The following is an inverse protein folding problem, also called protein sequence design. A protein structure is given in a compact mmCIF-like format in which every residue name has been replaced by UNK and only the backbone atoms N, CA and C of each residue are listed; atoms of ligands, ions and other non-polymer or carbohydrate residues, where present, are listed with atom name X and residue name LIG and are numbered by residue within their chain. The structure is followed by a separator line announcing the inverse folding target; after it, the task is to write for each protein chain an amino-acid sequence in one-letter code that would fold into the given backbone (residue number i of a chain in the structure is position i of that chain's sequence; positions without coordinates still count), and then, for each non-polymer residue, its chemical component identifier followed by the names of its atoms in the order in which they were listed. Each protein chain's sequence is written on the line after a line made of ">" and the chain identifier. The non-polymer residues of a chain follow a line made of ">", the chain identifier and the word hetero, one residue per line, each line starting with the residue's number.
data_IF_043589072412
#
_entry.id   IF_043589072412
#
_cell.length_a   1.000
_cell.length_b   1.000
_cell.length_c   1.000
_cell.angle_alpha   90.00
_cell.angle_beta   90.00
_cell.angle_gamma   90.00
#
_symmetry.space_group_name_H-M   'P 1'
#
loop_
_entity.id
_entity.type
_entity.pdbx_description
1 polymer ?
#
# COMPACT_ATOMS: atom_id res chain seq x y z
N UNK A 1 -54.72 17.04 11.78
CA UNK A 1 -54.32 15.52 12.10
C UNK A 1 -53.38 14.78 10.88
N UNK A 2 -54.01 14.89 9.65
CA UNK A 2 -53.50 14.09 8.24
C UNK A 2 -51.86 14.81 8.18
N UNK A 3 -52.14 16.52 8.38
CA UNK A 3 -51.13 17.47 7.83
C UNK A 3 -49.99 17.32 8.29
N UNK A 4 -49.87 17.06 10.07
CA UNK A 4 -49.11 16.64 10.88
C UNK A 4 -47.74 15.64 10.84
N UNK A 5 -48.90 14.73 10.52
CA UNK A 5 -48.78 13.43 10.35
C UNK A 5 -47.50 13.17 9.06
N UNK A 6 -48.31 13.83 8.20
CA UNK A 6 -47.47 14.25 6.85
C UNK A 6 -46.10 14.94 6.89
N UNK A 7 -45.98 15.29 7.99
CA UNK A 7 -44.66 16.71 8.47
C UNK A 7 -44.14 16.11 9.07
N UNK A 8 -44.53 15.51 9.97
CA UNK A 8 -43.47 14.46 11.01
C UNK A 8 -42.97 13.06 10.43
N UNK A 9 -43.84 12.54 9.26
CA UNK A 9 -43.16 11.75 8.51
C UNK A 9 -41.69 12.45 7.37
N UNK A 10 -42.30 13.37 6.77
CA UNK A 10 -41.21 14.07 6.21
C UNK A 10 -39.43 14.35 6.91
N UNK A 11 -39.93 14.79 7.75
CA UNK A 11 -38.75 15.27 9.09
C UNK A 11 -38.07 14.01 9.25
N UNK A 12 -38.75 12.63 9.42
CA UNK A 12 -37.90 11.34 9.48
C UNK A 12 -37.53 10.99 8.15
N UNK A 13 -38.04 11.35 7.05
CA UNK A 13 -37.48 10.97 5.68
C UNK A 13 -35.90 11.71 5.75
N UNK A 14 -36.07 12.77 5.81
CA UNK A 14 -35.01 14.12 5.57
C UNK A 14 -33.75 13.20 7.07
N UNK A 15 -34.15 13.11 8.29
CA UNK A 15 -33.17 12.70 9.01
C UNK A 15 -32.48 11.53 8.40
N UNK A 16 -33.07 10.39 8.16
CA UNK A 16 -32.82 9.40 6.97
C UNK A 16 -31.27 9.45 6.32
N UNK A 17 -32.30 10.23 5.69
CA UNK A 17 -31.26 10.79 4.29
C UNK A 17 -30.04 11.55 4.70
N UNK A 18 -30.43 12.62 5.61
CA UNK A 18 -28.88 13.17 6.02
C UNK A 18 -27.79 11.92 6.91
N UNK A 19 -28.38 10.96 7.62
CA UNK A 19 -28.00 10.00 8.43
C UNK A 19 -26.70 9.39 8.02
N UNK A 20 -27.78 8.81 6.51
CA UNK A 20 -26.98 7.68 5.87
C UNK A 20 -25.93 8.52 4.81
N UNK A 21 -26.19 9.60 4.18
CA UNK A 21 -25.35 11.04 3.71
C UNK A 21 -24.17 10.66 5.05
N UNK A 22 -24.20 11.16 6.18
CA UNK A 22 -22.91 11.33 6.68
C UNK A 22 -22.27 9.99 7.37
N UNK A 23 -22.98 8.90 7.46
CA UNK A 23 -22.49 7.77 7.30
C UNK A 23 -21.48 7.35 6.07
N UNK A 24 -21.86 7.63 5.12
CA UNK A 24 -21.19 7.16 3.62
C UNK A 24 -20.17 8.60 3.39
N UNK A 25 -19.98 9.68 3.81
CA UNK A 25 -19.30 10.57 3.57
C UNK A 25 -17.80 10.74 4.45
N UNK A 26 -17.51 9.67 4.86
CA UNK A 26 -16.43 9.29 5.76
C UNK A 26 -15.23 9.22 4.53
N UNK A 27 -14.41 10.30 3.55
CA UNK A 27 -13.63 9.94 3.14
C UNK A 27 -12.44 9.68 3.38
N UNK A 28 -11.87 8.02 2.84
CA UNK A 28 -10.58 7.63 3.45
C UNK A 28 -9.47 8.59 2.88
N UNK A 29 -8.99 9.51 3.56
CA UNK A 29 -7.97 10.12 2.98
C UNK A 29 -7.02 10.09 3.32
N UNK A 30 -6.00 9.50 2.18
CA UNK A 30 -4.60 9.06 2.18
C UNK A 30 -3.15 10.48 2.54
N UNK A 31 -4.15 11.38 1.98
CA UNK A 31 -3.20 13.20 1.90
C UNK A 31 -2.31 13.36 3.18
N UNK A 32 -1.04 13.64 2.48
CA UNK A 32 -0.20 13.82 3.47
C UNK A 32 -0.35 12.85 4.98
N UNK A 33 -0.58 11.83 4.33
CA UNK A 33 0.11 10.57 5.38
C UNK A 33 1.27 9.96 5.54
N UNK A 34 1.94 9.32 6.57
CA UNK A 34 2.76 8.49 6.55
C UNK A 34 2.29 7.02 6.93
N UNK A 35 3.14 6.30 6.50
CA UNK A 35 3.02 5.22 7.05
C UNK A 35 4.09 3.95 6.81
N UNK A 36 4.19 3.08 8.09
CA UNK A 36 5.03 2.17 8.22
C UNK A 36 5.07 1.03 7.41
N UNK A 37 5.18 0.41 6.49
CA UNK A 37 4.73 -1.53 6.05
C UNK A 37 5.89 -2.43 6.22
N UNK A 38 5.61 -2.96 6.69
CA UNK A 38 6.17 -4.60 7.19
C UNK A 38 6.03 -5.69 5.81
N UNK A 39 7.04 -6.53 5.24
CA UNK A 39 6.56 -7.23 4.53
C UNK A 39 7.41 -8.23 4.61
N UNK A 40 7.23 -9.50 4.80
CA UNK A 40 8.25 -10.68 5.11
C UNK A 40 7.88 -11.76 3.86
N UNK A 41 8.70 -11.77 2.81
CA UNK A 41 9.04 -13.46 2.01
C UNK A 41 9.41 -14.37 2.18
N UNK A 42 8.42 -15.46 2.68
CA UNK A 42 8.99 -16.45 3.26
C UNK A 42 8.33 -17.35 2.17
N UNK A 43 9.43 -18.09 1.50
CA UNK A 43 8.74 -19.13 0.28
C UNK A 43 8.94 -18.57 -1.14
N UNK A 44 10.37 -18.39 -1.54
CA UNK A 44 10.73 -17.69 -2.96
C UNK A 44 10.06 -19.37 -3.83
N UNK A 45 9.37 -19.03 -4.82
CA UNK A 45 8.99 -20.39 -5.90
C UNK A 45 10.05 -20.34 -7.26
N UNK A 46 10.91 -19.20 -7.30
CA UNK A 46 11.71 -19.02 -8.49
C UNK A 46 13.05 -19.16 -8.14
N UNK A 47 13.33 -20.44 -8.94
CA UNK A 47 14.85 -20.54 -8.91
C UNK A 47 15.98 -19.27 -8.62
N UNK A 48 15.89 -17.68 -9.46
CA UNK A 48 16.95 -16.90 -9.18
C UNK A 48 16.86 -16.58 -7.70
N UNK A 49 15.74 -16.83 -6.74
CA UNK A 49 15.84 -16.53 -5.25
C UNK A 49 16.03 -17.80 -4.38
N UNK A 50 16.63 -18.19 -4.71
CA UNK A 50 16.50 -20.23 -4.06
C UNK A 50 17.94 -20.45 -3.10
N UNK A 51 18.90 -19.03 -3.42
CA UNK A 51 19.76 -18.97 -2.51
C UNK A 51 19.58 -18.24 -1.09
N UNK A 52 18.34 -17.68 -1.33
CA UNK A 52 18.12 -16.97 -0.09
C UNK A 52 16.81 -17.31 1.43
N UNK A 53 17.44 -17.24 2.40
CA UNK A 53 16.37 -18.56 3.39
C UNK A 53 15.19 -17.44 3.29
N UNK A 54 15.55 -15.81 3.64
CA UNK A 54 14.68 -14.84 3.71
C UNK A 54 14.90 -13.22 3.30
N UNK A 55 13.79 -12.87 2.69
CA UNK A 55 14.07 -11.52 2.74
C UNK A 55 12.86 -10.58 3.17
N UNK A 56 13.53 -9.21 4.22
CA UNK A 56 12.62 -8.81 5.45
C UNK A 56 12.63 -7.12 4.39
N UNK A 57 11.52 -6.65 4.20
CA UNK A 57 12.02 -5.13 3.40
C UNK A 57 10.91 -4.62 4.36
N UNK A 58 11.08 -3.26 4.49
CA UNK A 58 10.55 -2.65 6.01
C UNK A 58 10.04 -1.06 4.86
N UNK A 59 9.24 -0.97 4.82
CA UNK A 59 8.91 0.33 3.58
C UNK A 59 8.20 1.78 4.57
N UNK A 60 8.70 2.50 4.37
CA UNK A 60 7.83 4.52 5.00
C UNK A 60 6.93 4.50 3.36
N UNK A 61 5.70 4.33 3.30
CA UNK A 61 5.27 5.03 2.76
C UNK A 61 4.21 6.99 2.51
N UNK A 62 4.42 7.21 2.02
CA UNK A 62 4.25 9.13 1.98
C UNK A 62 3.74 9.32 0.93
N UNK A 63 2.00 9.59 1.35
CA UNK A 63 1.33 10.56 0.59
C UNK A 63 1.66 11.57 0.57
N UNK A 64 1.95 11.88 -0.40
CA UNK A 64 2.68 13.75 -0.45
C UNK A 64 1.18 14.77 -0.98
N UNK A 65 0.54 14.43 -1.77
CA UNK A 65 -0.68 14.82 -2.32
C UNK A 65 -1.78 13.98 -2.81
N UNK A 66 -2.95 13.82 -3.43
CA UNK A 66 -3.76 13.52 -3.52
C UNK A 66 -3.89 12.29 -4.30
N UNK A 67 -2.68 12.72 -5.21
CA UNK A 67 -2.70 11.79 -6.77
C UNK A 67 -1.12 11.26 -6.64
N UNK A 68 -0.21 11.35 -5.13
CA UNK A 68 1.33 11.64 -5.40
C UNK A 68 2.00 10.60 -3.90
N UNK A 69 3.01 10.19 -4.31
CA UNK A 69 3.26 8.85 -3.20
C UNK A 69 4.56 8.63 -3.32
N UNK A 70 5.75 8.54 -2.17
CA UNK A 70 6.53 8.30 -2.01
C UNK A 70 7.00 6.92 -1.58
N UNK A 71 7.81 5.77 -1.92
CA UNK A 71 8.36 4.95 -0.52
C UNK A 71 9.97 4.81 -0.56
N UNK A 72 9.77 4.39 0.62
CA UNK A 72 11.88 4.70 1.13
C UNK A 72 11.52 2.99 1.28
N UNK A 73 12.46 2.21 0.78
CA UNK A 73 12.52 0.44 1.05
C UNK A 73 13.78 0.49 1.75
N UNK A 74 13.79 -0.28 3.09
CA UNK A 74 14.67 -0.79 3.46
C UNK A 74 14.99 -2.28 3.48
N UNK A 75 15.56 -3.13 3.09
CA UNK A 75 15.83 -4.95 2.20
C UNK A 75 17.00 -5.12 2.85
N UNK A 76 16.54 -5.93 3.86
CA UNK A 76 17.57 -7.16 4.51
C UNK A 76 17.78 -8.52 3.58
N UNK A 77 18.75 -8.69 2.96
CA UNK A 77 18.56 -9.70 2.52
C UNK A 77 19.27 -10.66 3.13
N UNK A 78 19.06 -11.99 3.21
CA UNK A 78 19.90 -13.23 4.11
C UNK A 78 19.93 -14.03 3.09
N UNK A 79 21.04 -14.30 2.92
CA UNK A 79 21.43 -15.45 2.38
C UNK A 79 21.51 -16.85 3.13
N UNK A 80 21.28 -18.37 2.64
CA UNK A 80 21.07 -19.23 3.00
C UNK A 80 23.16 -20.01 3.98
N UNK A 81 23.68 -18.92 3.88
CA UNK A 81 25.24 -19.19 4.76
C UNK A 81 25.41 -17.94 5.56
N UNK A 82 23.86 -17.35 6.12
CA UNK A 82 24.22 -16.60 6.87
C UNK A 82 24.77 -14.51 6.41
N UNK A 83 25.19 -15.01 5.51
CA UNK A 83 25.57 -13.55 4.65
C UNK A 83 24.48 -12.46 4.74
N UNK A 84 24.37 -11.18 5.29
CA UNK A 84 23.07 -10.35 5.48
C UNK A 84 23.79 -9.12 4.58
N UNK A 85 23.01 -8.39 3.31
CA UNK A 85 23.49 -7.64 3.21
C UNK A 85 21.78 -6.65 2.24
N UNK A 86 22.27 -5.10 2.96
CA UNK A 86 21.17 -4.56 2.94
C UNK A 86 20.99 -3.61 2.02
N UNK A 87 19.94 -3.72 0.77
CA UNK A 87 19.86 -2.73 -0.35
C UNK A 87 18.60 -1.51 0.49
N UNK A 88 18.82 -0.38 -0.05
CA UNK A 88 17.87 0.57 -0.18
C UNK A 88 17.46 1.10 -1.64
N UNK A 89 16.37 1.42 -1.95
CA UNK A 89 15.40 2.00 -2.88
C UNK A 89 14.59 3.01 -2.60
N UNK A 90 14.61 3.65 -3.24
CA UNK A 90 13.45 5.18 -3.33
C UNK A 90 12.43 4.73 -4.73
N UNK A 91 11.57 5.56 -4.43
CA UNK A 91 10.45 4.89 -5.19
C UNK A 91 9.31 6.24 -4.97
N UNK A 92 8.85 6.89 -6.42
CA UNK A 92 8.61 8.33 -6.59
C UNK A 92 7.24 7.60 -7.34
N UNK A 93 5.85 7.91 -7.76
CA UNK A 93 5.27 7.98 -8.30
C UNK A 93 3.92 8.54 -8.04
N UNK A 94 2.62 8.23 -8.95
CA UNK A 94 1.16 8.58 -8.42
C UNK A 94 0.15 7.10 -8.14
N UNK A 95 -0.51 7.39 -7.48
CA UNK A 95 -1.51 6.60 -7.20
C UNK A 95 -2.72 6.96 -7.57
N UNK A 96 -3.81 5.96 -7.26
CA UNK A 96 -5.18 6.62 -7.65
C UNK A 96 -5.56 5.37 -6.81
N UNK A 97 -7.46 5.90 -6.37
CA UNK A 97 -7.79 4.85 -5.42
C UNK A 97 -9.13 5.15 -6.04
N UNK A 98 -9.88 3.85 -5.96
CA UNK A 98 -11.25 3.84 -6.43
C UNK A 98 -11.66 2.78 -5.22
N UNK A 99 -12.50 3.11 -4.36
CA UNK A 99 -13.31 2.12 -3.90
C UNK A 99 -12.49 1.54 -2.88
N UNK A 100 -12.44 0.22 -2.72
CA UNK A 100 -11.61 -1.03 -2.23
C UNK A 100 -10.05 -1.02 -2.76
N UNK A 101 -9.45 -0.36 -3.93
CA UNK A 101 -8.52 -0.28 -4.62
C UNK A 101 -7.60 0.85 -4.36
N UNK A 102 -6.58 0.16 -4.80
CA UNK A 102 -5.50 1.45 -5.08
C UNK A 102 -4.67 0.96 -5.66
N UNK A 103 -4.46 1.69 -6.75
CA UNK A 103 -3.38 1.53 -8.13
C UNK A 103 -1.89 2.03 -8.04
N UNK A 104 -0.58 1.69 -7.66
CA UNK A 104 0.83 2.60 -7.40
C UNK A 104 0.85 2.38 -8.61
N UNK A 105 1.38 3.83 -9.27
CA UNK A 105 2.34 3.79 -10.49
C UNK A 105 3.75 4.15 -10.12
N UNK A 106 4.47 4.00 -10.99
CA UNK A 106 6.09 4.04 -9.89
C UNK A 106 6.68 4.60 -11.47
N UNK A 107 6.96 5.96 -11.18
CA UNK A 107 6.95 7.07 -12.19
C UNK A 107 9.23 6.64 -11.92
N UNK A 108 9.37 6.79 -11.22
CA UNK A 108 11.10 6.80 -11.05
C UNK A 108 11.28 6.28 -9.66
N UNK A 109 12.22 5.08 -9.85
CA UNK A 109 12.98 4.02 -8.76
C UNK A 109 14.62 3.92 -8.89
N UNK A 110 15.23 4.71 -7.82
CA UNK A 110 16.42 4.87 -7.18
C UNK A 110 16.70 4.10 -6.42
N UNK A 111 17.90 2.73 -6.66
CA UNK A 111 18.76 2.25 -5.93
C UNK A 111 19.43 3.46 -5.00
N UNK A 112 18.88 3.34 -3.62
CA UNK A 112 20.64 4.12 -3.02
C UNK A 112 21.19 3.51 -2.84
N UNK A 113 21.11 2.12 -2.22
CA UNK A 113 22.06 1.42 -1.93
C UNK A 113 21.75 -0.06 -2.40
N UNK A 114 22.77 -0.94 -3.27
CA UNK A 114 23.08 -1.89 -3.69
C UNK A 114 24.15 -3.16 -3.49
N UNK A 115 23.05 -4.47 -3.42
CA UNK A 115 23.45 -5.33 -3.33
C UNK A 115 24.46 -6.13 -4.27
N UNK A 116 25.70 -7.10 -3.28
CA UNK A 116 26.23 -7.75 -4.37
C UNK A 116 25.51 -8.38 -5.58
N UNK A 117 24.39 -9.01 -5.84
CA UNK A 117 23.69 -9.66 -6.47
C UNK A 117 23.09 -8.83 -7.35
N UNK A 118 23.54 -8.71 -8.63
CA UNK A 118 22.93 -7.85 -9.53
C UNK A 118 21.69 -7.70 -10.03
N UNK A 119 20.99 -9.07 -10.14
CA UNK A 119 19.76 -9.68 -10.23
C UNK A 119 18.64 -9.11 -9.11
N UNK A 120 18.93 -9.45 -7.96
CA UNK A 120 18.30 -8.16 -7.06
C UNK A 120 18.34 -6.84 -7.13
N UNK A 121 19.08 -5.95 -7.34
CA UNK A 121 19.70 -5.10 -8.21
C UNK A 121 18.06 -4.27 -9.05
N UNK A 122 18.76 -5.26 -10.26
CA UNK A 122 17.83 -5.11 -11.53
C UNK A 122 16.36 -5.29 -10.99
N UNK A 123 15.74 -6.22 -9.91
CA UNK A 123 14.63 -6.98 -9.83
C UNK A 123 13.69 -5.84 -9.11
N UNK A 124 14.24 -5.03 -8.40
CA UNK A 124 14.00 -3.69 -7.82
C UNK A 124 13.73 -2.60 -8.80
N UNK A 125 14.46 -2.38 -9.80
CA UNK A 125 14.60 -1.46 -10.75
C UNK A 125 13.55 -1.77 -11.63
N UNK A 126 13.31 -3.22 -12.06
CA UNK A 126 12.19 -3.18 -13.13
C UNK A 126 10.72 -2.75 -11.93
N UNK A 127 11.12 -2.20 -11.65
CA UNK A 127 9.05 -1.55 -10.52
C UNK A 127 9.06 0.02 -11.61
N UNK A 128 10.06 0.48 -12.17
CA UNK A 128 10.37 1.61 -12.75
C UNK A 128 9.16 1.83 -14.19
N UNK A 129 8.16 2.26 -14.16
CA UNK A 129 7.44 2.22 -15.12
C UNK A 129 6.06 1.15 -14.98
N UNK A 130 6.28 0.35 -14.16
CA UNK A 130 5.11 -0.42 -13.58
C UNK A 130 4.28 -0.15 -12.87
N UNK A 131 2.87 -0.98 -12.92
CA UNK A 131 1.83 -0.46 -12.10
C UNK A 131 1.67 -1.40 -11.14
N UNK A 132 1.04 -1.22 -9.64
CA UNK A 132 0.54 -2.19 -9.41
C UNK A 132 -0.51 -1.58 -8.26
N UNK A 133 -1.83 -3.13 -8.52
CA UNK A 133 -2.75 -2.84 -7.82
C UNK A 133 -2.95 -3.64 -6.83
N UNK A 134 -3.32 -2.99 -5.49
CA UNK A 134 -4.20 -3.70 -4.65
C UNK A 134 -5.55 -3.72 -3.99
N UNK A 135 -5.85 -4.39 -3.68
CA UNK A 135 -7.03 -4.13 -2.70
C UNK A 135 -6.45 -3.90 -1.35
N UNK A 136 -7.28 -2.20 -0.69
CA UNK A 136 -6.79 -2.26 0.63
C UNK A 136 -7.80 -1.73 1.46
N UNK A 137 -7.65 -2.05 2.94
CA UNK A 137 -8.63 -1.71 3.98
C UNK A 137 -7.69 -0.80 4.91
N UNK A 138 -8.70 0.14 5.76
CA UNK A 138 -8.06 1.07 6.73
C UNK A 138 -9.01 0.54 7.81
N UNK A 139 -8.21 0.00 8.95
CA UNK A 139 -8.96 0.13 10.15
C UNK A 139 -8.02 0.89 11.58
N UNK A 140 -8.55 2.09 11.57
CA UNK A 140 -7.96 3.25 12.71
C UNK A 140 -6.41 3.51 11.83
N UNK A 141 -5.39 3.07 12.87
CA UNK A 141 -3.87 3.41 12.59
C UNK A 141 -3.21 2.00 12.04
N UNK A 142 -3.87 1.33 11.05
CA UNK A 142 -3.37 -0.22 10.53
C UNK A 142 -3.76 0.08 9.42
N UNK A 143 -3.31 -0.26 8.14
CA UNK A 143 -3.84 -0.37 6.86
C UNK A 143 -3.28 -1.54 6.21
N UNK A 144 -4.41 -2.32 5.52
CA UNK A 144 -3.76 -3.59 4.90
C UNK A 144 -3.63 -3.50 3.59
N UNK A 145 -2.80 -4.11 2.64
CA UNK A 145 -2.36 -4.15 1.36
C UNK A 145 -2.83 -5.59 1.22
N UNK A 146 -3.72 -5.97 0.05
CA UNK A 146 -3.85 -7.19 -0.84
C UNK A 146 -3.32 -7.40 -1.92
N UNK A 147 -3.02 -8.31 -2.62
CA UNK A 147 -2.19 -8.48 -3.82
C UNK A 147 -3.97 -9.21 -3.94
N UNK A 148 -4.21 -8.49 -5.32
CA UNK A 148 -5.34 -8.88 -6.18
C UNK A 148 -5.08 -10.00 -7.38
N UNK A 149 -3.32 -10.12 -7.82
CA UNK A 149 -2.94 -11.29 -8.32
C UNK A 149 -2.11 -12.20 -7.17
N UNK A 150 -2.12 -13.55 -8.00
CA UNK A 150 -1.30 -14.64 -7.64
C UNK A 150 -0.04 -14.40 -8.35
N UNK A 151 0.87 -13.10 -8.75
CA UNK A 151 2.10 -13.13 -8.81
C UNK A 151 2.55 -12.64 -8.14
N UNK A 152 4.18 -12.19 -7.79
CA UNK A 152 5.00 -12.03 -6.70
C UNK A 152 5.06 -10.43 -6.06
N UNK A 153 3.66 -10.43 -6.23
CA UNK A 153 3.21 -8.76 -5.60
C UNK A 153 2.70 -9.47 -4.56
N UNK A 154 2.97 -8.96 -2.90
CA UNK A 154 2.64 -9.35 -1.55
C UNK A 154 1.75 -8.68 -0.70
N UNK A 155 1.16 -8.95 0.17
CA UNK A 155 0.09 -8.95 1.15
C UNK A 155 1.70 -7.58 2.31
N UNK A 156 0.82 -6.84 2.45
CA UNK A 156 1.40 -5.46 3.07
C UNK A 156 0.38 -5.28 4.52
N UNK A 157 1.49 -5.06 5.65
CA UNK A 157 0.47 -4.22 6.76
C UNK A 157 1.43 -3.39 6.97
N UNK A 158 0.65 -1.70 7.14
CA UNK A 158 1.44 -0.80 7.15
C UNK A 158 0.61 -0.37 8.89
N UNK A 159 1.21 0.45 9.52
CA UNK A 159 0.59 0.77 10.75
C UNK A 159 1.22 2.71 10.44
N UNK A 160 0.64 3.21 11.42
CA UNK A 160 0.60 4.86 11.96
C UNK A 160 1.12 5.10 13.21
N UNK A 161 2.50 5.58 13.35
CA UNK A 161 2.77 5.62 14.73
C UNK A 161 2.08 6.86 15.36
#
# INVERSE_FOLDING_TARGET
>A
MLKVINITLLIIIIMLLLGFSVLNFKKDSLVTTRWYCDQSKNSFISKAYSEYSNITEYMIFTFSSEDSFMIHEYITVEKSKGVISPAEVFYEGKYNKKDNEITLNFDRVRLVKQVQDSNINKSYQDYQGYSISYAYKKLGNKMYFYSMNKNDVFDMVCYKN
#
